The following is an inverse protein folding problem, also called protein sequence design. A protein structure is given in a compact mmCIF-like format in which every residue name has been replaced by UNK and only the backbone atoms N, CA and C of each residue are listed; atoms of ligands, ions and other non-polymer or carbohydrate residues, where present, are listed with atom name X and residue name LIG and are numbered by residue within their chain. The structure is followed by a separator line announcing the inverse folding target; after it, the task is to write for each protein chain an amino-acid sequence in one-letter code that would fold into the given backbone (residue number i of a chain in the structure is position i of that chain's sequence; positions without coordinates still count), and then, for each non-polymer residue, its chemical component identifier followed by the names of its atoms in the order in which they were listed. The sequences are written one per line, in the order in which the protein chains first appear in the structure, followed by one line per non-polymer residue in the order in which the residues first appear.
data_IF_031673164231
#
_entry.id   IF_031673164231
#
_cell.length_a   1.000
_cell.length_b   1.000
_cell.length_c   1.000
_cell.angle_alpha   90.00
_cell.angle_beta   90.00
_cell.angle_gamma   90.00
#
_symmetry.space_group_name_H-M   'P 1'
#
loop_
_entity.id
_entity.type
_entity.pdbx_description
1 polymer ?
#
# COMPACT_ATOMS: atom_id res chain seq x y z
N UNK A 1 28.23 2.52 3.13
CA UNK A 1 26.93 2.82 2.89
C UNK A 1 26.22 1.81 4.29
N UNK A 2 26.40 1.55 5.44
CA UNK A 2 25.51 1.10 6.49
C UNK A 2 24.28 0.32 5.98
N UNK A 3 23.85 -0.53 6.16
CA UNK A 3 22.48 -1.04 5.69
C UNK A 3 21.91 -1.10 4.45
N UNK A 4 23.20 -1.16 3.47
CA UNK A 4 22.95 -1.19 1.93
C UNK A 4 22.74 -2.37 1.81
N UNK A 5 21.73 -2.96 0.83
CA UNK A 5 21.56 -4.34 0.74
C UNK A 5 21.19 -4.10 -0.75
N UNK A 6 21.09 -5.71 -1.14
CA UNK A 6 20.91 -6.18 -2.46
C UNK A 6 19.55 -6.29 -2.89
N UNK A 7 19.13 -5.41 -3.77
CA UNK A 7 17.34 -5.13 -4.26
C UNK A 7 17.45 -5.64 -5.47
N UNK A 8 16.25 -6.31 -5.61
CA UNK A 8 16.07 -7.03 -6.57
C UNK A 8 14.86 -5.72 -7.76
N UNK A 9 15.45 -5.38 -8.33
CA UNK A 9 14.79 -4.39 -9.43
C UNK A 9 14.57 -5.09 -11.02
N UNK A 10 12.81 -5.01 -10.80
CA UNK A 10 11.87 -6.07 -11.46
C UNK A 10 11.61 -5.51 -13.03
N UNK A 11 12.39 -4.20 -13.05
CA UNK A 11 12.15 -3.65 -14.52
C UNK A 11 13.38 -3.84 -15.22
N UNK A 12 14.52 -4.24 -14.55
CA UNK A 12 15.74 -4.11 -14.68
C UNK A 12 16.24 -5.87 -14.78
N UNK A 13 15.33 -6.38 -14.19
CA UNK A 13 15.33 -8.57 -13.93
C UNK A 13 16.85 -8.77 -13.32
N UNK A 14 17.74 -7.61 -12.22
CA UNK A 14 19.05 -7.51 -11.52
C UNK A 14 18.81 -7.10 -10.08
N UNK A 15 20.24 -7.74 -9.18
CA UNK A 15 20.33 -6.79 -7.95
C UNK A 15 20.92 -5.89 -8.22
N UNK A 16 20.54 -4.99 -7.71
CA UNK A 16 21.07 -3.47 -7.44
C UNK A 16 21.35 -3.57 -5.82
N UNK A 17 23.21 -2.66 -5.48
CA UNK A 17 23.64 -2.40 -4.38
C UNK A 17 22.47 -1.24 -3.90
N UNK A 18 21.85 -0.95 -2.93
CA UNK A 18 21.01 -0.15 -2.19
C UNK A 18 20.01 0.12 -0.91
N UNK A 19 18.68 0.66 -1.34
CA UNK A 19 17.51 1.06 -0.55
C UNK A 19 16.55 0.93 -1.51
N UNK A 20 15.37 0.74 -0.77
CA UNK A 20 14.30 0.61 -1.21
C UNK A 20 13.50 2.44 -0.70
N UNK A 21 13.18 3.21 -1.73
CA UNK A 21 13.29 4.60 -1.34
C UNK A 21 11.51 4.67 -1.30
N UNK A 22 10.87 4.74 -0.40
CA UNK A 22 9.62 5.39 -0.11
C UNK A 22 9.26 6.74 0.23
N UNK A 23 8.60 7.06 -0.36
CA UNK A 23 8.13 8.62 -0.52
C UNK A 23 6.98 8.91 0.02
N UNK A 24 6.43 9.84 1.07
CA UNK A 24 5.40 10.53 1.28
C UNK A 24 4.89 11.69 0.88
N UNK A 25 4.23 11.89 0.10
CA UNK A 25 3.68 13.46 -0.35
C UNK A 25 2.26 13.76 -0.46
N UNK A 26 1.79 14.94 -0.30
CA UNK A 26 0.72 15.23 -0.09
C UNK A 26 0.22 16.19 -1.54
N UNK A 27 -1.23 16.10 -2.22
CA UNK A 27 -1.57 16.72 -3.17
C UNK A 27 -2.91 17.22 -3.05
N UNK A 28 -3.51 18.26 -3.44
CA UNK A 28 -4.75 18.79 -4.07
C UNK A 28 -5.40 18.40 -5.04
N UNK A 29 -4.55 17.77 -5.88
CA UNK A 29 -4.70 17.54 -7.15
C UNK A 29 -4.18 18.37 -8.24
N UNK A 30 -3.52 19.49 -8.04
CA UNK A 30 -3.25 20.34 -8.99
C UNK A 30 -1.54 20.16 -8.45
N UNK A 31 -0.95 20.36 -7.58
CA UNK A 31 0.40 20.47 -6.88
C UNK A 31 0.50 18.92 -6.33
N UNK A 32 1.74 18.66 -6.15
CA UNK A 32 2.59 17.65 -5.13
C UNK A 32 3.47 17.89 -4.22
N UNK A 33 3.29 17.95 -3.40
CA UNK A 33 4.54 18.19 -2.29
C UNK A 33 4.64 17.06 -1.52
N UNK A 34 5.92 16.92 -1.74
CA UNK A 34 6.80 16.08 -0.46
C UNK A 34 6.85 16.30 0.68
N UNK A 35 6.21 15.43 1.40
CA UNK A 35 6.22 15.32 2.86
C UNK A 35 6.91 14.66 3.87
N UNK A 36 7.59 13.55 3.10
CA UNK A 36 8.31 12.79 4.31
C UNK A 36 8.95 11.40 3.49
N UNK A 37 9.78 10.79 3.67
CA UNK A 37 10.36 9.64 3.56
C UNK A 37 10.70 8.48 4.25
N UNK A 38 10.92 7.72 3.36
CA UNK A 38 11.59 6.77 4.68
C UNK A 38 12.70 5.54 3.79
N UNK A 39 14.12 5.13 3.90
CA UNK A 39 14.85 4.43 3.31
C UNK A 39 14.73 2.96 3.65
N UNK A 40 14.14 2.23 2.98
CA UNK A 40 14.49 0.37 3.73
C UNK A 40 15.31 0.00 3.06
N UNK A 41 15.63 -1.26 4.04
CA UNK A 41 16.88 -1.88 3.78
C UNK A 41 16.17 -3.19 3.21
N UNK A 42 17.06 -4.15 2.78
CA UNK A 42 16.44 -5.65 2.58
C UNK A 42 16.88 -6.46 3.47
N UNK A 43 16.73 -7.72 3.44
CA UNK A 43 17.52 -8.94 4.32
C UNK A 43 19.38 -9.04 4.03
N UNK A 44 18.98 -8.77 2.51
CA UNK A 44 20.71 -9.43 2.31
C UNK A 44 21.29 -7.88 2.04
N UNK A 45 21.62 -7.79 3.73
CA UNK A 45 22.57 -6.26 3.59
C UNK A 45 24.08 -6.73 3.11
N UNK A 46 24.72 -5.70 2.40
CA UNK A 46 26.34 -5.92 2.08
C UNK A 46 27.21 -5.80 3.26
N UNK A 47 26.46 -3.96 4.30
CA UNK A 47 27.13 -4.00 5.55
C UNK A 47 26.14 -3.85 6.06
N UNK A 48 26.37 -4.41 7.19
CA UNK A 48 25.22 -4.82 8.67
C UNK A 48 25.81 -3.44 9.33
N UNK A 49 24.75 -2.53 10.44
CA UNK A 49 25.15 -1.76 11.18
C UNK A 49 24.78 -1.95 12.81
N UNK A 50 25.02 -1.67 13.81
CA UNK A 50 24.47 -1.79 14.79
C UNK A 50 23.78 -0.77 15.20
N UNK A 51 22.57 -0.72 15.26
CA UNK A 51 21.46 0.59 15.89
C UNK A 51 21.34 0.65 17.08
N UNK A 52 21.48 1.46 17.44
CA UNK A 52 21.38 1.89 19.19
C UNK A 52 19.88 3.13 18.97
N UNK A 53 18.98 2.32 19.93
CA UNK A 53 17.30 3.04 19.82
C UNK A 53 17.53 4.69 20.11
N UNK A 54 18.20 4.45 21.34
CA UNK A 54 18.35 6.03 21.90
C UNK A 54 18.69 7.30 20.74
N UNK A 55 19.35 6.93 19.68
CA UNK A 55 19.89 8.26 19.06
C UNK A 55 19.00 8.11 17.70
N UNK A 56 19.37 9.17 17.28
CA UNK A 56 18.14 9.29 15.85
C UNK A 56 18.76 8.81 14.64
N UNK A 57 20.34 8.62 14.74
CA UNK A 57 20.98 7.02 13.61
C UNK A 57 20.24 5.56 13.61
N UNK A 58 20.23 5.02 14.99
CA UNK A 58 19.71 4.43 15.56
C UNK A 58 18.02 4.02 15.37
N UNK A 59 17.34 4.92 15.54
CA UNK A 59 16.40 4.84 14.86
C UNK A 59 15.42 4.99 13.52
N UNK A 60 16.28 5.38 12.97
CA UNK A 60 16.69 5.31 11.67
C UNK A 60 16.78 3.98 10.96
N UNK A 61 17.86 3.56 11.29
CA UNK A 61 18.61 2.12 11.37
C UNK A 61 16.79 1.15 11.52
N UNK A 62 16.59 1.28 12.57
CA UNK A 62 15.59 0.26 12.98
C UNK A 62 14.43 0.19 12.03
N UNK A 63 13.95 1.21 11.84
CA UNK A 63 13.02 2.07 10.09
C UNK A 63 13.54 1.23 9.48
N UNK A 64 14.75 1.77 8.78
CA UNK A 64 15.06 1.15 7.72
C UNK A 64 14.84 -0.48 7.61
N UNK A 65 14.75 -1.27 8.55
CA UNK A 65 14.56 -2.51 7.97
C UNK A 65 13.34 -3.41 8.88
N UNK A 66 12.29 -2.18 8.92
CA UNK A 66 10.83 -2.78 9.10
C UNK A 66 10.84 -3.09 7.84
N UNK A 67 8.57 -3.54 7.77
CA UNK A 67 8.29 -4.30 6.98
C UNK A 67 7.71 -2.79 6.37
N UNK A 68 7.72 -2.82 5.01
CA UNK A 68 7.24 -1.25 4.28
C UNK A 68 5.84 -1.09 4.72
N UNK A 69 4.73 -1.78 5.00
CA UNK A 69 3.62 -1.65 5.13
C UNK A 69 3.84 -1.19 6.71
N UNK A 70 4.24 -1.18 7.65
CA UNK A 70 4.48 -1.00 8.90
C UNK A 70 5.18 0.41 8.54
N UNK A 71 5.70 0.76 8.07
CA UNK A 71 6.87 2.14 7.87
C UNK A 71 5.93 3.49 7.39
N UNK A 72 5.26 2.44 5.92
CA UNK A 72 3.78 3.09 5.50
C UNK A 72 3.43 4.28 6.73
N UNK A 73 2.51 3.20 7.64
CA UNK A 73 1.52 3.49 8.55
C UNK A 73 2.31 4.35 9.38
N UNK A 74 3.44 4.80 10.12
CA UNK A 74 4.14 5.30 10.51
C UNK A 74 4.51 6.27 10.15
N UNK A 75 4.49 6.74 8.90
CA UNK A 75 4.79 7.84 8.08
C UNK A 75 3.21 8.56 7.75
N UNK A 76 2.72 8.03 7.27
CA UNK A 76 0.96 8.68 7.77
C UNK A 76 0.14 9.00 9.07
N UNK A 77 0.69 8.21 10.52
CA UNK A 77 0.17 8.83 11.50
C UNK A 77 1.05 10.31 12.23
N UNK A 78 2.67 10.07 12.06
CA UNK A 78 3.46 11.19 11.51
C UNK A 78 2.74 12.93 11.53
N UNK A 79 2.59 12.24 9.61
CA UNK A 79 2.49 13.48 8.95
C UNK A 79 0.89 13.82 9.34
N UNK A 80 -0.30 13.37 9.97
CA UNK A 80 -1.11 13.73 10.46
C UNK A 80 -1.28 14.39 11.64
N UNK A 81 -0.35 14.18 12.50
CA UNK A 81 -0.06 14.80 13.46
C UNK A 81 0.93 15.66 13.20
N UNK A 82 1.15 16.02 12.27
CA UNK A 82 1.80 17.52 11.98
C UNK A 82 1.21 18.25 11.47
N UNK A 83 0.14 18.28 11.43
CA UNK A 83 -0.78 19.26 10.68
C UNK A 83 -1.68 18.68 9.19
N UNK A 84 -0.91 17.48 8.88
CA UNK A 84 -1.19 17.41 7.06
C UNK A 84 -2.63 17.19 7.18
N UNK A 85 -3.71 17.67 6.91
CA UNK A 85 -5.26 17.16 5.99
C UNK A 85 -5.24 16.26 5.25
N UNK A 86 -5.78 15.28 4.91
CA UNK A 86 -6.07 14.58 4.44
C UNK A 86 -7.34 13.12 4.13
N UNK A 87 -8.14 13.72 3.20
CA UNK A 87 -9.36 12.67 2.97
C UNK A 87 -8.54 11.47 2.54
N UNK A 88 -8.20 11.61 1.39
CA UNK A 88 -7.55 10.07 0.72
C UNK A 88 -5.97 9.63 0.92
N UNK A 89 -6.05 8.74 0.33
CA UNK A 89 -4.61 7.84 0.40
C UNK A 89 -4.64 7.50 -1.05
N UNK A 90 -3.84 7.55 -1.72
CA UNK A 90 -3.29 6.98 -2.87
C UNK A 90 -2.65 6.27 -3.20
N UNK A 91 -2.34 4.74 -2.77
CA UNK A 91 -1.61 3.76 -3.01
C UNK A 91 -1.50 2.31 -4.04
N UNK A 92 -0.15 2.10 -4.61
CA UNK A 92 0.14 1.34 -5.77
C UNK A 92 -0.08 0.33 -5.30
N UNK A 93 -0.21 -1.11 -5.97
CA UNK A 93 -0.21 -2.44 -6.09
C UNK A 93 0.47 -2.87 -4.49
N UNK A 94 1.28 -2.72 -4.07
CA UNK A 94 2.13 -3.25 -3.12
C UNK A 94 1.52 -3.05 -1.69
N UNK A 95 0.94 -1.90 -1.21
CA UNK A 95 0.43 -1.66 -0.27
C UNK A 95 -1.23 -1.85 -0.13
N UNK A 96 -1.60 -2.43 -1.18
CA UNK A 96 -3.55 -2.95 -1.10
C UNK A 96 -3.83 -4.36 -0.73
N UNK A 97 -3.70 -3.78 0.51
CA UNK A 97 -4.20 -5.07 1.47
C UNK A 97 -5.67 -4.79 2.40
N UNK A 98 -6.41 -5.82 2.24
CA UNK A 98 -7.28 -6.07 3.46
C UNK A 98 -7.26 -5.31 4.53
N UNK A 99 -5.78 -5.66 5.29
CA UNK A 99 -5.24 -5.13 6.71
C UNK A 99 -4.94 -3.56 6.13
N UNK A 100 -4.18 -3.43 5.28
CA UNK A 100 -4.03 -1.55 4.85
C UNK A 100 -4.94 -0.26 5.20
N UNK A 101 -6.20 -1.41 4.20
CA UNK A 101 -7.52 -0.70 4.34
C UNK A 101 -7.91 -0.42 5.66
N UNK A 102 -8.44 -1.72 6.12
CA UNK A 102 -8.55 -1.44 7.76
C UNK A 102 -7.65 -0.76 8.31
N UNK A 103 -6.45 -0.22 8.77
CA UNK A 103 -5.76 0.52 9.05
C UNK A 103 -5.75 2.17 8.74
N UNK A 104 -5.89 2.68 7.22
CA UNK A 104 -6.51 3.68 7.00
C UNK A 104 -7.55 4.16 7.85
N UNK A 105 -8.75 3.14 7.56
CA UNK A 105 -10.45 3.73 7.94
C UNK A 105 -9.80 3.65 9.51
N UNK A 106 -9.17 3.60 10.44
CA UNK A 106 -8.79 3.88 12.28
C UNK A 106 -8.75 5.08 11.88
N UNK A 107 -7.81 5.41 10.83
CA UNK A 107 -6.82 6.81 10.80
C UNK A 107 -7.72 7.87 10.01
N UNK A 108 -9.04 7.49 9.81
CA UNK A 108 -10.31 8.21 8.88
C UNK A 108 -9.65 8.87 7.44
N UNK A 109 -9.22 7.73 7.45
CA UNK A 109 -8.69 8.15 5.93
C UNK A 109 -9.22 6.86 5.05
N UNK A 110 -9.39 7.53 3.75
CA UNK A 110 -10.17 6.66 2.59
C UNK A 110 -9.12 6.24 1.45
N UNK A 111 -9.49 4.84 1.22
CA UNK A 111 -7.95 4.44 0.46
C UNK A 111 -8.51 3.93 -1.32
N UNK A 112 -7.42 4.61 -1.93
CA UNK A 112 -7.40 4.36 -3.51
C UNK A 112 -6.56 3.74 -3.64
N UNK A 113 -6.42 2.47 -4.34
CA UNK A 113 -5.38 1.43 -4.64
C UNK A 113 -5.95 0.62 -5.73
N UNK A 114 -4.88 0.27 -6.09
CA UNK A 114 -4.65 -1.11 -7.72
C UNK A 114 -4.89 -2.49 -6.67
N UNK A 115 -5.59 -3.11 -7.00
CA UNK A 115 -5.75 -4.64 -6.19
C UNK A 115 -5.19 -5.59 -6.60
N UNK A 116 -4.13 -5.93 -6.60
CA UNK A 116 -3.48 -7.35 -6.89
C UNK A 116 -4.17 -8.88 -7.01
N UNK A 117 -4.51 -8.70 -8.58
CA UNK A 117 -5.45 -10.58 -8.97
C UNK A 117 -4.29 -11.38 -8.51
N UNK A 118 -4.50 -11.82 -7.32
CA UNK A 118 -4.49 -13.18 -6.68
C UNK A 118 -5.42 -13.69 -6.33
N UNK A 119 -5.06 -15.17 -6.55
CA UNK A 119 -5.97 -16.20 -5.60
C UNK A 119 -5.51 -16.29 -4.06
N UNK A 120 -4.40 -15.58 -3.37
CA UNK A 120 -4.52 -15.36 -2.04
C UNK A 120 -5.19 -14.49 -1.83
N UNK A 121 -5.49 -13.46 -2.07
CA UNK A 121 -6.30 -12.58 -1.15
C UNK A 121 -7.80 -12.64 -1.62
N UNK A 122 -8.81 -12.77 -0.58
CA UNK A 122 -9.87 -12.73 -0.72
C UNK A 122 -10.93 -11.74 -0.16
N UNK A 123 -12.37 -11.39 -0.73
CA UNK A 123 -13.06 -10.53 -0.08
C UNK A 123 -14.33 -11.13 -0.41
N UNK A 124 -14.99 -10.32 1.06
CA UNK A 124 -16.85 -11.31 1.06
C UNK A 124 -17.20 -10.37 0.35
N UNK A 125 -18.17 -10.82 -0.81
CA UNK A 125 -19.01 -10.75 -2.03
C UNK A 125 -20.26 -11.39 -1.87
N UNK A 126 -21.82 -11.13 -1.51
CA UNK A 126 -22.49 -12.21 -1.70
C UNK A 126 -22.94 -13.42 -0.40
N UNK A 127 -22.07 -13.09 0.63
CA UNK A 127 -22.18 -14.12 1.80
C UNK A 127 -20.62 -15.34 1.62
N UNK A 128 -19.99 -15.11 0.40
CA UNK A 128 -18.70 -15.89 0.00
C UNK A 128 -17.70 -15.03 0.16
N UNK A 129 -16.86 -15.72 -0.06
CA UNK A 129 -15.16 -15.40 0.45
C UNK A 129 -14.31 -15.70 -1.45
N UNK A 130 -14.45 -14.64 -2.13
CA UNK A 130 -14.32 -15.10 -3.34
C UNK A 130 -13.19 -13.73 -3.85
N UNK A 131 -11.58 -14.07 -4.59
CA UNK A 131 -11.26 -13.45 -4.73
C UNK A 131 -11.43 -12.13 -6.45
N UNK A 132 -10.77 -11.67 -6.58
CA UNK A 132 -11.02 -10.33 -7.32
C UNK A 132 -11.45 -10.23 -8.54
N UNK A 133 -11.12 -11.96 -9.19
CA UNK A 133 -11.09 -11.84 -10.70
C UNK A 133 -12.64 -12.97 -10.42
N UNK A 134 -12.99 -13.51 -9.49
CA UNK A 134 -14.16 -14.67 -9.10
C UNK A 134 -15.33 -13.39 -9.50
N UNK A 135 -15.00 -12.33 -8.35
CA UNK A 135 -15.90 -11.47 -8.08
C UNK A 135 -16.20 -10.64 -9.61
N UNK A 136 -14.96 -10.27 -10.66
CA UNK A 136 -15.77 -9.68 -12.02
C UNK A 136 -15.82 -10.85 -13.14
N UNK A 137 -15.72 -11.97 -12.66
CA UNK A 137 -16.43 -12.80 -13.69
C UNK A 137 -17.94 -13.24 -12.74
N UNK A 138 -18.23 -12.87 -11.90
CA UNK A 138 -19.75 -13.31 -11.40
C UNK A 138 -20.45 -12.56 -12.28
N UNK A 139 -20.11 -10.94 -12.11
CA UNK A 139 -20.86 -10.10 -12.40
C UNK A 139 -20.50 -9.37 -13.92
N UNK A 140 -21.43 -9.04 -14.89
CA UNK A 140 -21.68 -8.97 -15.78
C UNK A 140 -21.59 -7.06 -16.15
N UNK A 141 -20.71 -6.80 -17.13
CA UNK A 141 -20.69 -5.37 -17.53
C UNK A 141 -22.52 -4.82 -17.85
N UNK A 142 -22.87 -3.80 -17.22
CA UNK A 142 -24.12 -3.38 -17.86
C UNK A 142 -24.21 -3.16 -19.44
N UNK A 143 -24.93 -2.83 -20.16
CA UNK A 143 -25.36 -2.61 -21.16
C UNK A 143 -24.95 -1.14 -21.32
N UNK A 144 -24.63 -0.36 -22.10
CA UNK A 144 -24.46 0.98 -22.21
C UNK A 144 -23.14 1.67 -23.05
N UNK A 145 -23.36 3.04 -22.87
CA UNK A 145 -21.55 3.97 -23.51
C UNK A 145 -20.70 4.30 -22.41
N UNK A 146 -21.44 4.29 -21.09
CA UNK A 146 -20.01 4.09 -20.04
C UNK A 146 -18.80 3.83 -20.06
N UNK A 147 -17.62 4.68 -19.33
CA UNK A 147 -16.54 4.12 -19.79
C UNK A 147 -16.11 3.30 -18.73
N UNK A 148 -17.06 3.51 -17.34
CA UNK A 148 -16.81 2.49 -16.21
C UNK A 148 -17.74 1.63 -16.28
N UNK A 149 -17.74 0.42 -16.45
CA UNK A 149 -18.87 -0.47 -17.07
C UNK A 149 -19.25 -1.32 -15.54
N UNK A 150 -18.64 -1.64 -14.54
CA UNK A 150 -18.48 -2.29 -13.82
C UNK A 150 -18.54 -1.54 -12.41
N UNK A 151 -18.79 -1.81 -10.99
CA UNK A 151 -18.74 -0.96 -9.53
C UNK A 151 -19.02 -2.23 -8.54
N UNK A 152 -18.33 -2.57 -8.17
CA UNK A 152 -18.44 -3.76 -6.90
C UNK A 152 -18.17 -3.28 -5.56
N UNK A 153 -19.24 -3.48 -4.29
CA UNK A 153 -18.95 -3.01 -3.48
C UNK A 153 -18.80 -4.25 -2.48
N UNK A 154 -17.48 -4.24 -2.18
CA UNK A 154 -17.08 -6.32 -1.20
C UNK A 154 -16.44 -5.55 -0.37
N UNK A 155 -16.41 -6.35 0.82
CA UNK A 155 -16.50 -6.64 2.42
C UNK A 155 -14.91 -7.01 2.58
N UNK A 156 -13.71 -5.72 2.53
CA UNK A 156 -12.20 -6.85 2.92
C UNK A 156 -12.66 -7.21 4.30
N UNK A 157 -12.41 -8.48 4.81
CA UNK A 157 -12.15 -8.90 5.90
C UNK A 157 -11.14 -9.26 6.47
N UNK A 158 -10.55 -8.79 7.69
CA UNK A 158 -9.66 -9.54 8.11
C UNK A 158 -10.02 -10.29 10.21
N UNK A 159 -8.95 -11.29 9.77
CA UNK A 159 -9.60 -12.08 11.26
C UNK A 159 -9.58 -11.48 12.71
N UNK A 160 -10.77 -11.65 13.27
CA UNK A 160 -11.10 -11.18 14.43
C UNK A 160 -11.07 -9.40 14.47
N UNK A 161 -12.00 -8.72 13.25
CA UNK A 161 -12.13 -7.78 13.17
C UNK A 161 -13.12 -7.34 12.49
N UNK A 162 -13.98 -5.96 12.46
CA UNK A 162 -15.19 -5.61 11.72
C UNK A 162 -14.71 -5.77 10.25
N UNK A 163 -15.43 -5.82 8.98
CA UNK A 163 -15.15 -5.81 7.70
C UNK A 163 -14.89 -4.62 7.40
N UNK A 164 -14.31 -4.34 6.71
CA UNK A 164 -14.45 -2.98 5.84
C UNK A 164 -14.66 -3.09 4.38
N UNK A 165 -15.86 -1.88 4.20
CA UNK A 165 -16.61 -2.03 2.99
C UNK A 165 -15.36 -1.49 1.90
N UNK A 166 -15.65 -1.92 0.70
CA UNK A 166 -14.58 -1.50 -0.64
C UNK A 166 -15.06 -1.17 -1.63
N UNK A 167 -14.82 -0.42 -2.42
CA UNK A 167 -15.40 -0.21 -3.67
C UNK A 167 -14.45 -0.68 -4.79
N UNK A 168 -14.81 -2.00 -5.49
CA UNK A 168 -13.46 -2.47 -6.97
C UNK A 168 -14.28 -1.93 -7.81
N UNK A 169 -13.47 -1.12 -9.00
CA UNK A 169 -13.38 -1.11 -10.00
C UNK A 169 -12.49 -2.05 -11.01
N UNK A 170 -12.77 -2.35 -11.98
CA UNK A 170 -11.90 -3.07 -12.70
C UNK A 170 -11.12 -1.82 -13.76
N UNK A 171 -9.81 -2.03 -13.47
CA UNK A 171 -8.73 -1.30 -14.43
C UNK A 171 -8.87 -1.91 -15.47
N UNK A 172 -8.81 -0.94 -16.82
CA UNK A 172 -8.20 -1.17 -18.12
C UNK A 172 -7.08 -1.14 -17.97
N UNK A 173 -6.08 -2.09 -17.99
CA UNK A 173 -4.62 -2.46 -17.55
C UNK A 173 -4.34 -3.21 -19.52
N UNK A 174 -3.91 -2.63 -20.41
CA UNK A 174 -3.43 -3.46 -21.39
C UNK A 174 -4.34 -3.57 -22.69
N UNK A 175 -5.27 -2.97 -23.46
CA UNK A 175 -5.90 -3.42 -24.47
C UNK A 175 -4.17 -3.08 -25.18
#
# INVERSE_FOLDING_TARGET
MELAAFQFDHARHRHTRGFRFLQLGWSDGNTFLPVTFSLLSGQNQVCGAKADARTHSGKRKLQAQRKAPEVVRELLVSSLSQGVQASYVLFNLWFSSPKMFRQLRRLKLQAVAMVKRSKKVYYRFNGQMMDVKAIFKAQKKRRGRSRYLLSVLVKAVVEGEASTPVTCIPGNLYQ
#
